data_IF_969750337124
#
_entry.id   IF_969750337124
#
_cell.length_a   1.000
_cell.length_b   1.000
_cell.length_c   1.000
_cell.angle_alpha   90.00
_cell.angle_beta   90.00
_cell.angle_gamma   90.00
#
_symmetry.space_group_name_H-M   'P 1'
#
loop_
_entity.id
_entity.type
_entity.pdbx_description
1 polymer ?
#
# COMPACT_ATOMS: atom_id res chain seq x y z
N UNK A 1 -4.00 -32.84 21.86
CA UNK A 1 -3.89 -31.17 22.57
C UNK A 1 -4.57 -31.09 20.63
N UNK A 2 -5.58 -30.07 20.82
CA UNK A 2 -6.50 -29.86 19.71
C UNK A 2 -5.71 -29.10 18.72
N UNK A 3 -5.41 -29.46 17.61
CA UNK A 3 -4.62 -29.03 16.29
C UNK A 3 -5.15 -27.67 15.75
N UNK A 4 -4.63 -26.54 15.91
CA UNK A 4 -5.47 -25.48 15.51
C UNK A 4 -5.52 -25.70 13.81
N UNK A 5 -6.68 -24.95 13.54
CA UNK A 5 -6.76 -24.80 11.72
C UNK A 5 -6.47 -23.45 11.22
N UNK A 6 -5.81 -22.93 10.40
CA UNK A 6 -4.93 -21.66 10.29
C UNK A 6 -5.42 -21.87 8.88
N UNK A 7 -6.12 -20.72 8.09
CA UNK A 7 -6.07 -20.29 6.46
C UNK A 7 -5.36 -19.17 6.07
N UNK A 8 -4.22 -19.53 5.79
CA UNK A 8 -3.56 -17.99 5.42
C UNK A 8 -3.88 -17.90 3.68
N UNK A 9 -4.27 -16.70 3.65
CA UNK A 9 -4.96 -15.85 2.71
C UNK A 9 -3.96 -14.72 1.94
N UNK A 10 -3.65 -14.88 0.55
CA UNK A 10 -2.88 -14.65 -0.06
C UNK A 10 -3.43 -13.52 -0.79
N UNK A 11 -3.16 -12.79 -1.43
CA UNK A 11 -3.73 -12.09 -2.75
C UNK A 11 -3.86 -12.38 -3.89
N UNK A 12 -2.81 -13.41 -4.64
CA UNK A 12 -3.27 -13.83 -5.77
C UNK A 12 -2.60 -13.37 -7.15
N UNK A 13 -2.01 -13.43 -7.71
CA UNK A 13 -1.03 -12.93 -8.95
C UNK A 13 -1.49 -14.28 -10.40
N UNK A 14 -1.29 -13.22 -11.27
CA UNK A 14 -1.25 -13.39 -12.35
C UNK A 14 0.05 -14.19 -13.22
N UNK A 15 1.14 -13.81 -12.00
CA UNK A 15 2.36 -14.48 -12.90
C UNK A 15 2.43 -15.71 -11.92
N UNK A 16 2.33 -17.28 -12.05
CA UNK A 16 2.64 -18.06 -11.83
C UNK A 16 3.45 -18.15 -10.31
N UNK A 17 5.10 -17.63 -10.42
CA UNK A 17 6.09 -17.53 -9.30
C UNK A 17 5.17 -16.94 -7.88
N UNK A 18 4.02 -15.52 -7.99
CA UNK A 18 4.48 -15.13 -7.29
C UNK A 18 3.39 -15.96 -6.00
N UNK A 19 2.11 -16.78 -7.12
CA UNK A 19 1.36 -17.71 -5.90
C UNK A 19 2.43 -19.07 -5.69
N UNK A 20 3.50 -19.12 -6.18
CA UNK A 20 4.01 -20.22 -5.72
C UNK A 20 4.95 -20.18 -4.43
N UNK A 21 5.75 -18.88 -4.55
CA UNK A 21 6.30 -18.39 -3.63
C UNK A 21 5.24 -17.78 -2.04
N UNK A 22 3.77 -18.20 -1.94
CA UNK A 22 3.29 -17.83 -1.02
C UNK A 22 2.87 -19.51 -0.41
N UNK A 23 2.40 -20.30 -1.06
CA UNK A 23 2.46 -21.96 -1.16
C UNK A 23 3.99 -22.06 -0.41
N UNK A 24 5.21 -21.67 -1.12
CA UNK A 24 6.33 -22.21 -0.26
C UNK A 24 6.63 -21.84 1.12
N UNK A 25 5.82 -20.38 1.21
CA UNK A 25 5.80 -19.87 2.39
C UNK A 25 5.57 -20.68 4.13
N UNK A 26 4.27 -21.75 2.98
CA UNK A 26 3.24 -21.61 3.92
C UNK A 26 3.54 -23.09 4.36
N UNK A 27 4.44 -24.07 3.27
CA UNK A 27 4.95 -25.24 3.40
C UNK A 27 6.72 -25.26 4.07
N UNK A 28 6.92 -23.58 4.33
CA UNK A 28 8.13 -23.57 5.59
C UNK A 28 7.60 -23.25 6.86
N UNK A 29 6.68 -22.53 7.09
CA UNK A 29 5.70 -22.54 8.45
C UNK A 29 5.13 -23.83 9.18
N UNK A 30 4.55 -24.49 8.31
CA UNK A 30 4.24 -26.26 8.26
C UNK A 30 5.52 -26.73 9.26
N UNK A 31 6.72 -26.61 8.51
CA UNK A 31 7.72 -27.60 8.64
C UNK A 31 8.33 -26.90 10.18
N UNK A 32 8.25 -25.60 10.37
CA UNK A 32 8.38 -24.99 11.23
C UNK A 32 7.16 -25.36 12.84
N UNK A 33 6.25 -25.35 12.27
CA UNK A 33 5.17 -25.67 12.87
C UNK A 33 4.35 -27.03 12.46
N UNK A 34 4.53 -28.14 13.08
CA UNK A 34 4.33 -29.43 11.65
C UNK A 34 3.28 -29.92 13.35
N UNK A 35 2.46 -29.38 13.94
CA UNK A 35 1.28 -29.25 15.23
C UNK A 35 0.11 -28.41 14.98
N UNK A 36 0.36 -27.45 13.87
CA UNK A 36 -0.53 -26.72 12.88
C UNK A 36 -1.34 -27.35 12.10
N UNK A 37 -2.40 -27.33 11.72
CA UNK A 37 -2.91 -27.66 9.86
C UNK A 37 -3.20 -26.13 9.30
N UNK A 38 -2.43 -26.11 8.44
CA UNK A 38 -1.97 -24.43 7.87
C UNK A 38 -2.96 -24.72 6.04
N UNK A 39 -4.03 -24.38 5.83
CA UNK A 39 -4.39 -24.27 4.64
C UNK A 39 -3.78 -22.97 3.82
N UNK A 40 -4.27 -22.75 2.58
CA UNK A 40 -3.70 -21.66 1.64
C UNK A 40 -4.96 -21.70 0.45
N UNK A 41 -5.22 -20.13 0.66
CA UNK A 41 -6.08 -19.45 -0.54
C UNK A 41 -5.65 -18.24 -0.83
N UNK A 42 -6.33 -18.12 -1.31
CA UNK A 42 -5.96 -16.70 -2.39
C UNK A 42 -7.59 -15.65 -2.64
N UNK A 43 -7.49 -14.51 -2.62
CA UNK A 43 -8.42 -13.78 -3.09
C UNK A 43 -8.22 -13.57 -4.72
N UNK A 44 -7.74 -13.97 -5.37
CA UNK A 44 -7.81 -13.96 -6.80
C UNK A 44 -6.75 -14.53 -7.38
N UNK A 45 -6.71 -14.75 -8.36
CA UNK A 45 -5.68 -15.47 -9.90
C UNK A 45 -5.12 -16.76 -9.34
N UNK A 46 -5.79 -17.76 -8.47
CA UNK A 46 -5.15 -19.09 -8.20
C UNK A 46 -6.32 -19.64 -8.33
N UNK A 47 -5.96 -21.02 -7.95
CA UNK A 47 -6.81 -22.19 -8.29
C UNK A 47 -7.84 -22.32 -6.90
N UNK A 48 -7.47 -22.12 -5.64
CA UNK A 48 -8.22 -22.17 -4.70
C UNK A 48 -8.94 -20.56 -3.68
N UNK A 49 -9.33 -20.54 -4.27
CA UNK A 49 -10.19 -19.06 -4.00
C UNK A 49 -10.89 -19.30 -2.21
N UNK A 50 -11.27 -17.97 -1.98
CA UNK A 50 -11.57 -17.79 -0.24
C UNK A 50 -13.04 -18.75 -0.06
N UNK A 51 -14.02 -19.17 -0.82
CA UNK A 51 -15.09 -19.74 -0.79
C UNK A 51 -14.54 -21.30 -0.50
N UNK A 52 -13.59 -21.99 -1.36
CA UNK A 52 -12.87 -23.14 -1.47
C UNK A 52 -12.10 -23.03 -0.29
N UNK A 53 -11.30 -22.44 -0.26
CA UNK A 53 -10.34 -21.91 1.10
C UNK A 53 -11.10 -22.71 2.29
N UNK A 54 -12.37 -21.55 2.47
CA UNK A 54 -13.10 -21.52 3.79
C UNK A 54 -13.44 -22.94 4.16
N UNK A 55 -13.49 -24.08 3.14
CA UNK A 55 -14.57 -25.12 3.28
C UNK A 55 -13.54 -25.92 3.42
N UNK A 56 -12.17 -26.26 2.35
CA UNK A 56 -11.55 -26.81 2.91
C UNK A 56 -10.86 -26.57 4.46
N UNK A 57 -10.57 -25.43 5.05
CA UNK A 57 -10.45 -25.38 6.57
C UNK A 57 -11.08 -25.71 7.44
N UNK A 58 -12.51 -25.52 7.11
CA UNK A 58 -13.95 -25.76 7.89
C UNK A 58 -13.87 -27.66 8.18
N UNK A 59 -13.60 -28.03 6.81
CA UNK A 59 -13.66 -29.49 6.81
C UNK A 59 -12.94 -30.43 7.91
N UNK A 60 -11.58 -29.64 7.92
CA UNK A 60 -10.70 -30.15 8.66
C UNK A 60 -11.07 -29.62 10.76
N UNK A 61 -11.19 -28.47 10.73
CA UNK A 61 -11.70 -28.25 11.81
C UNK A 61 -12.91 -28.66 11.99
N UNK A 62 -13.62 -29.36 11.53
CA UNK A 62 -14.75 -30.26 12.12
C UNK A 62 -14.05 -31.06 12.70
N UNK A 63 -13.24 -31.87 12.24
CA UNK A 63 -13.01 -33.25 12.70
C UNK A 63 -12.30 -32.79 13.82
N UNK A 64 -11.67 -32.06 14.65
CA UNK A 64 -10.93 -31.60 15.26
C UNK A 64 -11.74 -30.70 16.84
N UNK A 65 -10.97 -28.96 16.26
CA UNK A 65 -11.70 -28.05 17.70
C UNK A 65 -12.68 -27.25 17.37
N UNK A 66 -13.10 -27.71 15.88
CA UNK A 66 -14.25 -26.71 15.27
C UNK A 66 -13.90 -25.27 15.42
N UNK A 67 -12.98 -24.49 15.04
CA UNK A 67 -11.83 -23.41 14.71
C UNK A 67 -10.84 -23.19 14.18
N UNK A 68 -10.92 -22.04 13.08
CA UNK A 68 -10.46 -21.93 11.92
C UNK A 68 -10.08 -20.21 12.83
N UNK A 69 -8.76 -19.80 12.37
CA UNK A 69 -8.07 -18.58 12.14
C UNK A 69 -7.58 -18.35 10.84
N UNK A 70 -8.50 -17.20 10.47
CA UNK A 70 -8.26 -16.39 8.69
C UNK A 70 -6.80 -15.76 8.91
N UNK A 71 -5.98 -15.48 8.27
CA UNK A 71 -4.98 -14.85 8.40
C UNK A 71 -4.37 -14.19 7.02
N UNK A 72 -4.41 -13.11 6.71
CA UNK A 72 -4.38 -12.42 5.96
C UNK A 72 -2.62 -12.29 5.76
N UNK A 73 -2.05 -12.76 4.23
CA UNK A 73 -0.81 -12.69 4.39
C UNK A 73 -0.38 -11.38 3.81
N UNK A 74 -1.13 -10.24 4.08
CA UNK A 74 -0.79 -8.69 3.32
C UNK A 74 0.08 -8.04 4.02
N UNK A 75 0.59 -6.90 3.60
CA UNK A 75 1.34 -5.79 4.15
C UNK A 75 0.07 -4.50 4.42
N UNK A 76 -1.18 -4.28 3.08
CA UNK A 76 -2.35 -3.23 3.75
C UNK A 76 -2.93 -3.81 3.66
N UNK A 77 -4.07 -3.26 4.71
CA UNK A 77 -5.62 -3.41 4.43
C UNK A 77 -6.17 -2.54 3.71
N UNK A 78 -6.28 -2.66 2.42
CA UNK A 78 -7.13 -2.17 1.31
C UNK A 78 -8.65 -3.00 0.89
N UNK A 79 -9.86 -2.27 0.72
CA UNK A 79 -10.78 -3.05 0.01
C UNK A 79 -10.91 -4.39 0.13
N UNK A 80 -9.71 -5.24 -0.60
CA UNK A 80 -9.98 -7.16 -0.36
C UNK A 80 -9.44 -7.53 1.23
N UNK A 81 -9.16 -6.85 2.07
CA UNK A 81 -8.93 -7.00 3.55
C UNK A 81 -10.08 -6.44 4.51
N UNK A 82 -10.39 -5.54 3.94
CA UNK A 82 -11.55 -4.98 5.30
C UNK A 82 -13.28 -5.76 4.28
N UNK A 83 -13.24 -5.96 2.95
CA UNK A 83 -14.61 -6.26 2.71
C UNK A 83 -14.79 -7.78 2.28
N UNK A 84 -13.72 -8.01 1.03
CA UNK A 84 -13.59 -9.61 0.30
C UNK A 84 -13.63 -11.34 1.41
N UNK A 85 -12.18 -10.50 1.92
CA UNK A 85 -12.22 -11.75 3.07
C UNK A 85 -13.22 -11.80 3.88
N UNK A 86 -13.43 -10.52 4.67
CA UNK A 86 -14.84 -10.61 6.00
C UNK A 86 -15.81 -10.75 5.40
N UNK A 87 -16.47 -10.62 4.17
CA UNK A 87 -17.73 -11.42 3.60
C UNK A 87 -17.82 -12.57 2.94
N UNK A 88 -16.08 -13.11 2.10
CA UNK A 88 -16.56 -15.21 2.69
C UNK A 88 -16.41 -15.27 3.78
N UNK A 89 -15.70 -14.85 5.35
CA UNK A 89 -15.98 -15.45 6.53
C UNK A 89 -17.44 -15.73 6.60
N UNK A 90 -18.62 -14.53 6.53
CA UNK A 90 -19.81 -14.59 6.61
C UNK A 90 -20.52 -15.56 5.89
N UNK A 91 -20.03 -15.58 4.93
CA UNK A 91 -20.61 -16.89 3.76
C UNK A 91 -19.92 -18.07 4.57
N UNK A 92 -19.01 -18.46 4.73
CA UNK A 92 -18.37 -19.58 5.10
C UNK A 92 -19.14 -20.10 6.76
N UNK A 93 -19.34 -19.09 7.07
CA UNK A 93 -19.94 -19.12 8.60
C UNK A 93 -21.82 -19.63 8.63
N UNK A 94 -22.34 -19.22 7.69
CA UNK A 94 -23.75 -19.92 6.77
C UNK A 94 -23.49 -20.91 6.57
N UNK A 95 -22.55 -21.51 6.12
CA UNK A 95 -22.11 -22.77 5.32
C UNK A 95 -21.85 -24.17 6.42
N UNK A 96 -21.10 -23.73 7.21
CA UNK A 96 -20.90 -24.51 8.61
C UNK A 96 -20.85 -23.47 9.74
N UNK A 97 -22.01 -23.84 10.09
CA UNK A 97 -22.38 -23.35 11.44
C UNK A 97 -22.13 -23.82 12.90
N UNK A 98 -21.42 -25.28 12.86
CA UNK A 98 -20.77 -25.72 13.78
C UNK A 98 -19.06 -25.35 13.77
N UNK A 99 -18.56 -24.50 12.63
CA UNK A 99 -17.37 -24.44 13.02
C UNK A 99 -17.18 -22.84 13.01
N UNK A 100 -16.21 -22.31 13.91
CA UNK A 100 -16.33 -20.66 14.33
C UNK A 100 -14.90 -20.87 13.52
N UNK A 101 -15.55 -19.39 12.83
CA UNK A 101 -14.18 -18.42 12.39
C UNK A 101 -14.13 -17.28 13.13
N UNK A 102 -12.72 -17.28 13.20
CA UNK A 102 -11.81 -15.92 13.68
C UNK A 102 -11.00 -15.19 12.50
N UNK A 103 -11.08 -13.65 12.43
CA UNK A 103 -10.20 -13.10 11.80
C UNK A 103 -8.79 -12.42 12.24
N UNK A 104 -8.01 -12.75 11.95
CA UNK A 104 -6.30 -12.14 12.69
C UNK A 104 -6.45 -10.71 11.81
N UNK A 105 -5.60 -9.63 12.81
CA UNK A 105 -5.28 -8.68 12.17
C UNK A 105 -4.16 -8.92 10.47
N UNK A 106 -4.28 -8.16 9.21
CA UNK A 106 -3.07 -7.96 8.20
C UNK A 106 -2.05 -7.71 9.10
N UNK A 107 -0.99 -7.57 8.05
CA UNK A 107 0.90 -7.36 8.96
C UNK A 107 0.71 -6.19 9.17
N UNK A 108 0.38 -5.29 8.33
CA UNK A 108 0.05 -4.01 9.12
C UNK A 108 1.63 -3.20 8.93
N UNK A 109 1.70 -1.49 9.48
CA UNK A 109 3.22 -0.77 9.37
C UNK A 109 2.90 -1.75 11.08
N UNK A 110 4.24 -1.70 11.39
CA UNK A 110 4.56 -2.80 12.73
C UNK A 110 6.47 -3.09 12.86
N UNK A 111 6.44 -3.03 14.00
CA UNK A 111 7.89 -3.11 14.55
C UNK A 111 9.03 -4.32 13.83
N UNK A 112 7.87 -5.83 13.47
CA UNK A 112 8.68 -6.67 12.64
C UNK A 112 9.18 -6.16 11.38
N UNK A 113 8.67 -5.24 10.55
CA UNK A 113 8.09 -5.39 9.32
C UNK A 113 9.20 -3.85 8.65
N UNK A 114 8.92 -3.27 9.79
CA UNK A 114 10.22 -2.17 9.84
C UNK A 114 12.01 -2.46 10.14
N UNK A 115 11.98 -3.80 10.91
CA UNK A 115 13.27 -4.35 10.77
C UNK A 115 13.57 -4.97 9.72
N UNK A 116 12.56 -5.69 8.98
CA UNK A 116 12.81 -6.40 7.14
C UNK A 116 13.29 -4.80 6.12
N UNK A 117 12.69 -3.62 6.82
CA UNK A 117 12.66 -2.40 5.70
C UNK A 117 14.66 -1.91 6.15
N UNK A 118 14.39 -1.96 7.52
CA UNK A 118 15.65 -1.42 7.74
C UNK A 118 16.91 -2.34 7.29
N UNK A 119 16.75 -3.65 7.39
CA UNK A 119 17.58 -4.34 6.66
C UNK A 119 18.14 -4.45 4.97
N UNK A 120 16.43 -4.20 4.18
CA UNK A 120 16.47 -3.99 3.08
C UNK A 120 17.45 -2.44 2.91
N UNK A 121 17.46 -1.62 3.53
CA UNK A 121 17.98 -0.25 2.99
C UNK A 121 19.44 -0.43 3.26
N UNK A 122 20.03 -0.83 4.44
CA UNK A 122 21.28 -1.28 4.65
C UNK A 122 22.16 -2.27 3.49
N UNK A 123 21.27 -2.99 2.82
CA UNK A 123 21.71 -3.60 1.71
C UNK A 123 21.76 -2.92 0.42
N UNK A 124 20.84 -2.11 0.32
CA UNK A 124 20.86 -1.29 -0.87
C UNK A 124 21.69 -0.31 -0.83
N UNK A 125 22.44 0.19 0.08
CA UNK A 125 22.95 1.42 0.87
C UNK A 125 24.44 0.56 0.71
N UNK A 126 25.06 -0.59 1.21
CA UNK A 126 26.40 -1.28 0.83
C UNK A 126 26.15 -1.69 -0.66
N UNK A 127 25.11 -1.74 -1.91
CA UNK A 127 25.68 -1.86 -3.08
C UNK A 127 25.80 0.05 -3.44
N UNK A 128 25.69 0.77 -2.73
CA UNK A 128 26.20 2.15 -3.25
C UNK A 128 27.75 2.62 -2.54
N UNK A 129 27.84 1.01 -1.96
CA UNK A 129 29.51 1.77 -1.10
C UNK A 129 29.23 2.44 0.11
N UNK A 130 27.82 2.60 0.69
CA UNK A 130 28.07 2.88 2.06
C UNK A 130 27.91 4.72 1.55
N UNK A 131 27.38 5.44 0.97
CA UNK A 131 27.27 6.98 0.92
C UNK A 131 26.87 7.47 2.13
N UNK A 132 27.07 8.71 1.96
CA UNK A 132 26.71 9.53 3.58
C UNK A 132 24.99 9.51 2.82
N UNK A 133 24.16 9.35 4.12
CA UNK A 133 22.93 9.30 4.02
C UNK A 133 22.42 10.22 4.09
N UNK A 134 22.77 11.41 4.28
CA UNK A 134 22.05 12.80 3.97
C UNK A 134 21.90 13.19 2.95
N UNK A 135 23.36 12.87 2.03
CA UNK A 135 23.06 12.90 0.56
C UNK A 135 21.94 12.17 -0.38
N UNK A 136 21.74 10.74 0.24
CA UNK A 136 20.87 9.68 -0.10
C UNK A 136 18.84 9.93 0.21
N UNK A 137 18.46 9.98 -1.13
CA UNK A 137 17.00 9.90 -0.87
C UNK A 137 16.81 7.95 -0.72
N UNK A 138 15.79 8.00 0.26
CA UNK A 138 15.06 6.89 0.87
C UNK A 138 13.63 6.84 -0.02
N UNK A 139 13.06 6.09 -1.27
CA UNK A 139 11.67 5.63 -1.62
C UNK A 139 11.23 4.57 -1.42
N UNK A 140 9.96 4.42 0.18
CA UNK A 140 9.22 3.18 0.23
C UNK A 140 8.07 3.36 -0.78
N UNK A 141 8.48 1.96 -1.66
CA UNK A 141 7.56 1.81 -3.14
C UNK A 141 5.77 1.15 -2.94
N UNK A 142 4.66 1.71 -2.36
CA UNK A 142 3.98 0.61 -2.35
C UNK A 142 3.03 0.60 -3.36
N UNK A 143 2.19 -0.18 -3.80
CA UNK A 143 1.25 -0.47 -5.03
C UNK A 143 -0.05 0.27 -4.86
N UNK A 144 -0.23 1.55 -3.71
CA UNK A 144 -1.09 2.21 -3.22
C UNK A 144 -2.59 1.80 -3.52
N UNK A 145 -3.97 2.59 -3.50
CA UNK A 145 -4.99 1.98 -2.97
C UNK A 145 -5.98 3.20 -3.00
N UNK A 146 -7.18 2.63 -3.05
CA UNK A 146 -8.35 3.81 -3.49
C UNK A 146 -8.67 4.36 -1.81
N UNK A 147 -8.43 3.10 -0.69
CA UNK A 147 -8.14 3.87 0.78
C UNK A 147 -7.39 4.66 1.23
N UNK A 148 -7.45 5.40 1.44
CA UNK A 148 -6.71 6.62 2.05
C UNK A 148 -6.10 5.79 3.49
N UNK A 149 -7.13 5.20 4.45
CA UNK A 149 -6.42 4.47 5.72
C UNK A 149 -5.56 3.44 4.86
N UNK A 150 -5.07 2.73 3.89
CA UNK A 150 -4.11 1.75 3.63
C UNK A 150 -3.09 2.96 3.71
N UNK A 151 -3.27 3.86 2.36
CA UNK A 151 -2.00 5.06 2.07
C UNK A 151 -1.79 5.07 2.99
N UNK A 152 -2.27 5.84 4.18
CA UNK A 152 -1.78 6.51 5.60
C UNK A 152 -0.48 5.31 6.22
N UNK A 153 -1.09 4.14 6.27
CA UNK A 153 -0.12 2.74 6.53
C UNK A 153 1.33 3.17 6.20
N UNK A 154 1.17 3.01 4.70
CA UNK A 154 2.28 2.92 3.88
C UNK A 154 3.50 4.43 4.33
N UNK A 155 2.86 5.77 4.81
CA UNK A 155 3.39 6.76 5.00
C UNK A 155 3.86 6.77 6.75
N UNK A 156 3.13 6.19 7.25
CA UNK A 156 3.34 6.16 8.79
C UNK A 156 4.65 4.89 8.66
N UNK A 157 4.66 3.82 7.76
CA UNK A 157 6.24 3.10 7.80
C UNK A 157 7.00 3.75 7.05
N UNK A 158 7.09 4.53 6.22
CA UNK A 158 7.80 5.71 5.84
C UNK A 158 8.82 6.63 6.97
N UNK A 159 7.18 7.31 7.64
CA UNK A 159 8.14 7.87 8.81
C UNK A 159 8.65 7.57 9.79
N UNK A 160 8.31 6.29 9.94
CA UNK A 160 9.57 5.23 10.96
C UNK A 160 10.55 5.12 10.46
N UNK A 161 11.01 4.61 9.47
CA UNK A 161 12.05 4.10 8.85
C UNK A 161 13.06 5.77 8.82
N UNK A 162 12.49 6.78 8.66
CA UNK A 162 12.80 8.36 8.57
C UNK A 162 13.00 8.24 9.78
N UNK A 163 12.64 8.25 11.14
CA UNK A 163 13.24 8.64 12.22
C UNK A 163 14.48 7.23 12.84
N UNK A 164 14.39 6.14 12.28
CA UNK A 164 15.52 5.12 12.81
C UNK A 164 16.69 5.14 11.60
N UNK A 165 16.88 6.28 10.41
CA UNK A 165 17.94 6.21 9.88
C UNK A 165 19.02 7.96 10.02
N UNK A 166 19.52 8.15 9.29
CA UNK A 166 20.14 9.40 9.12
C UNK A 166 19.66 9.89 7.63
N UNK A 167 19.18 9.32 7.03
CA UNK A 167 18.56 9.55 5.53
C UNK A 167 17.81 11.13 6.03
N UNK A 168 18.05 12.23 4.99
CA UNK A 168 17.62 13.76 5.01
C UNK A 168 16.19 13.52 4.64
N UNK A 169 15.71 12.47 3.41
CA UNK A 169 14.70 12.44 2.90
C UNK A 169 14.35 11.02 2.50
N UNK A 170 13.20 10.31 3.32
CA UNK A 170 12.32 9.68 3.49
C UNK A 170 10.74 9.63 2.86
N UNK A 171 10.48 9.13 1.52
CA UNK A 171 8.97 9.53 0.86
C UNK A 171 8.95 8.34 0.93
N UNK A 172 7.05 8.19 0.06
CA UNK A 172 6.48 7.39 0.05
C UNK A 172 6.03 7.62 -1.53
N UNK A 173 6.24 6.42 -2.62
CA UNK A 173 5.68 6.78 -3.49
C UNK A 173 4.54 5.42 -4.25
N UNK A 174 3.80 5.42 -5.09
CA UNK A 174 3.10 4.60 -5.61
C UNK A 174 3.00 3.87 -6.53
N UNK A 175 2.57 2.56 -7.07
CA UNK A 175 3.48 2.25 -8.59
C UNK A 175 2.17 2.24 -9.23
N UNK A 176 0.79 2.60 -8.84
CA UNK A 176 -0.10 2.61 -9.93
C UNK A 176 -1.86 3.05 -9.19
N UNK A 177 -2.09 2.77 -8.17
CA UNK A 177 -3.41 3.37 -7.85
C UNK A 177 -3.83 4.86 -7.29
N UNK A 178 -3.03 5.49 -6.19
CA UNK A 178 -2.78 6.46 -6.31
C UNK A 178 -1.42 7.42 -5.92
N UNK A 179 -1.53 8.54 -5.40
CA UNK A 179 0.02 9.45 -6.35
C UNK A 179 0.68 9.47 -4.81
N UNK A 180 1.86 10.14 -4.77
CA UNK A 180 2.85 10.26 -5.76
C UNK A 180 3.22 8.95 -6.54
N UNK A 181 3.74 9.44 -7.51
CA UNK A 181 4.62 8.09 -8.60
C UNK A 181 5.87 8.02 -8.31
N UNK A 182 6.62 7.27 -8.91
CA UNK A 182 7.66 6.73 -8.81
C UNK A 182 8.74 8.19 -8.92
N UNK A 183 8.39 8.37 -10.54
CA UNK A 183 9.27 9.42 -11.41
C UNK A 183 9.17 10.65 -10.91
N UNK A 184 8.27 11.01 -9.93
CA UNK A 184 8.18 12.36 -9.23
C UNK A 184 8.79 12.16 -8.17
N UNK A 185 8.33 11.69 -7.59
CA UNK A 185 9.58 11.78 -6.18
C UNK A 185 11.07 11.59 -6.30
N UNK A 186 11.45 10.45 -7.17
CA UNK A 186 12.84 10.66 -7.63
C UNK A 186 13.24 12.11 -8.19
N UNK A 187 12.26 12.63 -9.21
CA UNK A 187 12.63 14.14 -9.59
C UNK A 187 12.74 15.03 -8.43
N UNK A 188 11.78 14.75 -7.42
CA UNK A 188 11.86 15.79 -6.10
C UNK A 188 13.21 15.34 -5.58
N UNK A 189 13.39 14.54 -5.41
CA UNK A 189 14.84 13.91 -4.55
C UNK A 189 15.94 14.51 -5.07
N UNK A 190 15.82 14.56 -6.82
CA UNK A 190 17.32 15.32 -7.24
C UNK A 190 17.17 17.02 -6.78
N UNK A 191 16.11 17.71 -7.51
CA UNK A 191 15.62 18.86 -7.09
C UNK A 191 16.33 19.18 -5.69
N UNK A 192 15.92 18.18 -4.83
CA UNK A 192 16.20 18.71 -3.63
C UNK A 192 17.66 18.40 -2.79
N UNK A 193 18.78 18.01 -4.50
CA UNK A 193 20.59 17.98 -3.73
C UNK A 193 20.36 16.11 -3.54
N UNK A 194 19.26 15.03 -3.80
CA UNK A 194 20.28 14.19 -3.58
C UNK A 194 20.82 13.66 -4.67
N UNK A 195 21.82 13.20 -4.59
CA UNK A 195 22.49 12.20 -5.10
C UNK A 195 22.74 10.96 -5.21
N UNK A 196 22.46 10.17 -5.06
CA UNK A 196 21.45 8.82 -4.55
C UNK A 196 20.16 8.50 -4.13
N UNK A 197 19.44 7.24 -4.74
CA UNK A 197 18.50 7.21 -4.86
C UNK A 197 18.19 6.06 -4.03
N UNK A 198 17.85 5.07 -3.03
CA UNK A 198 17.08 3.80 -2.74
C UNK A 198 16.03 3.85 -2.90
N UNK A 199 15.30 2.86 -3.49
CA UNK A 199 14.00 2.43 -3.66
C UNK A 199 13.74 1.08 -2.81
N UNK A 200 12.57 1.61 -1.83
CA UNK A 200 12.14 0.22 -0.97
C UNK A 200 10.82 -0.29 -1.49
N UNK A 201 10.91 -1.34 -2.46
CA UNK A 201 9.54 -1.53 -2.87
C UNK A 201 9.19 -2.82 -1.66
N UNK A 202 7.21 -1.94 -1.06
CA UNK A 202 7.21 -2.47 -0.15
C UNK A 202 5.96 -3.34 -0.21
N UNK A 203 6.64 -5.05 -0.37
CA UNK A 203 5.85 -6.02 -0.99
C UNK A 203 6.31 -7.35 -0.56
N UNK A 204 5.67 -8.37 -0.36
CA UNK A 204 5.75 -9.96 0.49
C UNK A 204 6.57 -10.67 -0.75
N UNK A 205 5.93 -10.38 -1.84
CA UNK A 205 6.45 -11.58 -2.91
C UNK A 205 6.92 -10.86 -4.48
N UNK A 206 7.36 -11.91 -5.07
CA UNK A 206 7.26 -11.42 -6.68
C UNK A 206 6.07 -11.27 -7.33
N UNK A 207 5.89 -11.11 -8.29
CA UNK A 207 4.49 -10.53 -9.17
C UNK A 207 5.56 -9.47 -10.67
N UNK A 208 4.12 -9.81 -11.39
CA UNK A 208 4.33 -8.81 -12.60
C UNK A 208 4.47 -7.14 -12.13
N UNK A 209 3.93 -6.72 -10.82
CA UNK A 209 4.14 -5.39 -10.50
C UNK A 209 6.02 -5.38 -9.96
N UNK A 210 6.63 -6.43 -9.39
CA UNK A 210 8.33 -6.00 -9.37
C UNK A 210 8.82 -6.06 -10.64
N UNK A 211 8.09 -6.80 -11.62
CA UNK A 211 8.92 -6.72 -12.81
C UNK A 211 8.94 -5.18 -13.48
N UNK A 212 7.86 -4.77 -13.26
CA UNK A 212 7.24 -3.15 -13.88
C UNK A 212 8.02 -2.40 -12.75
N UNK A 213 8.30 -2.63 -11.58
CA UNK A 213 9.58 -1.41 -10.88
C UNK A 213 10.69 -1.88 -11.41
N UNK A 214 11.50 -3.39 -12.18
CA UNK A 214 12.52 -3.01 -12.34
C UNK A 214 13.11 -2.15 -13.40
N UNK A 215 11.98 -2.16 -14.70
CA UNK A 215 12.30 -1.61 -15.71
C UNK A 215 11.59 -0.12 -15.45
N UNK A 216 10.96 0.05 -14.35
CA UNK A 216 10.71 2.19 -14.23
C UNK A 216 11.62 2.13 -13.85
N UNK A 217 12.95 1.61 -12.71
CA UNK A 217 14.08 2.12 -12.26
C UNK A 217 15.04 2.20 -13.46
N UNK A 218 15.11 1.05 -14.40
CA UNK A 218 16.21 1.24 -15.56
C UNK A 218 15.85 2.49 -16.02
N UNK A 219 14.48 2.76 -16.61
CA UNK A 219 14.43 4.10 -17.27
C UNK A 219 14.66 5.58 -16.35
N UNK A 220 14.78 5.26 -15.22
CA UNK A 220 15.23 6.33 -14.06
C UNK A 220 16.70 6.34 -14.27
N UNK A 221 17.21 5.79 -14.46
CA UNK A 221 18.85 5.57 -14.43
C UNK A 221 19.30 6.77 -16.07
N UNK A 222 18.48 5.78 -17.15
CA UNK A 222 18.45 6.41 -18.41
C UNK A 222 18.48 8.44 -17.96
N UNK A 223 17.20 8.54 -17.58
CA UNK A 223 16.75 9.48 -17.66
C UNK A 223 17.49 10.44 -16.79
N UNK A 224 18.39 9.85 -15.20
CA UNK A 224 19.10 10.97 -14.38
C UNK A 224 20.35 9.90 -14.21
N UNK A 225 21.13 10.15 -15.45
CA UNK A 225 22.33 9.59 -15.33
C UNK A 225 23.61 10.25 -13.71
N UNK A 226 23.17 11.23 -13.81
CA UNK A 226 24.13 11.64 -12.42
C UNK A 226 23.53 11.30 -11.11
N UNK A 227 22.42 10.46 -11.29
CA UNK A 227 21.90 9.64 -9.70
C UNK A 227 22.34 8.16 -9.94
N UNK A 228 23.11 7.60 -8.70
CA UNK A 228 23.09 6.50 -8.35
C UNK A 228 21.83 5.71 -7.83
N UNK A 229 22.05 5.03 -8.35
CA UNK A 229 20.60 4.28 -7.86
C UNK A 229 20.65 2.81 -7.68
N UNK A 230 19.81 2.53 -6.15
CA UNK A 230 19.59 0.88 -5.85
C UNK A 230 18.34 1.29 -5.72
N UNK A 231 17.64 -0.38 -5.37
CA UNK A 231 16.81 -0.45 -5.46
C UNK A 231 16.96 -2.22 -4.43
N UNK A 232 16.27 -2.29 -3.33
CA UNK A 232 16.16 -3.57 -3.26
C UNK A 232 14.69 -4.80 -3.24
N UNK A 233 15.46 -6.03 -3.26
CA UNK A 233 14.28 -6.84 -3.65
C UNK A 233 13.12 -6.63 -2.98
N UNK A 234 12.34 -7.48 -3.18
CA UNK A 234 10.86 -7.33 -1.85
C UNK A 234 11.22 -8.07 -0.88
N UNK A 235 10.43 -8.40 0.27
CA UNK A 235 10.53 -8.91 1.54
C UNK A 235 11.30 -10.37 1.24
N UNK A 236 9.58 -11.33 0.80
CA UNK A 236 10.04 -12.81 0.93
C UNK A 236 10.23 -13.69 2.21
N UNK A 237 10.61 -14.74 2.56
CA UNK A 237 10.74 -15.52 3.10
C UNK A 237 11.47 -14.56 4.53
N UNK A 238 11.01 -13.62 4.84
CA UNK A 238 11.74 -12.96 6.20
C UNK A 238 11.44 -13.38 7.65
N UNK A 239 12.53 -13.96 8.44
CA UNK A 239 12.06 -14.18 9.92
C UNK A 239 10.94 -13.36 10.62
N UNK A 240 10.99 -12.40 10.70
CA UNK A 240 10.26 -11.27 11.20
C UNK A 240 8.47 -11.50 10.89
N UNK A 241 8.18 -11.64 9.31
CA UNK A 241 7.35 -12.18 9.46
C UNK A 241 6.63 -13.84 9.70
N UNK A 242 7.39 -14.39 9.97
CA UNK A 242 6.91 -15.63 10.37
C UNK A 242 6.52 -15.44 11.83
N UNK A 243 7.84 -14.51 12.37
CA UNK A 243 7.30 -14.55 14.07
C UNK A 243 6.45 -13.67 14.54
N UNK A 244 5.74 -12.89 13.59
CA UNK A 244 4.39 -12.25 14.00
C UNK A 244 3.31 -12.61 13.40
N UNK A 245 3.39 -13.93 12.55
CA UNK A 245 2.10 -14.50 12.27
C UNK A 245 2.20 -15.79 13.44
N UNK A 246 3.28 -16.12 14.12
CA UNK A 246 2.85 -17.07 15.15
C UNK A 246 2.93 -16.08 16.41
N UNK A 247 3.35 -15.32 16.87
CA UNK A 247 2.47 -13.84 17.54
C UNK A 247 1.10 -13.99 17.69
N UNK A 248 0.48 -13.89 16.49
CA UNK A 248 -1.06 -13.71 16.19
C UNK A 248 -1.60 -14.91 16.39
N UNK A 249 -0.89 -16.33 16.41
CA UNK A 249 -2.03 -17.52 16.49
C UNK A 249 -1.40 -17.55 17.69
N UNK A 250 -0.45 -17.34 18.60
CA UNK A 250 -0.14 -17.37 19.76
C UNK A 250 -1.17 -16.53 20.57
N UNK A 251 -1.39 -15.31 20.28
CA UNK A 251 -2.36 -14.57 20.97
C UNK A 251 -4.03 -15.19 21.08
N UNK A 252 -3.89 -15.56 19.85
CA UNK A 252 -5.60 -16.31 19.31
C UNK A 252 -5.80 -17.39 20.07
N UNK A 253 -4.56 -18.49 20.53
CA UNK A 253 -4.81 -19.67 21.51
C UNK A 253 -5.12 -18.80 23.03
N UNK A 254 -4.24 -18.21 22.97
CA UNK A 254 -4.66 -17.96 24.44
C UNK A 254 -5.74 -16.64 24.80
N UNK A 255 -6.64 -16.60 23.97
CA UNK A 255 -7.67 -15.71 23.72
C UNK A 255 -7.65 -14.14 24.25
N UNK A 256 -6.54 -13.87 23.79
CA UNK A 256 -5.83 -12.55 24.12
C UNK A 256 -6.48 -11.30 23.44
N UNK A 257 -6.97 -9.98 23.79
CA UNK A 257 -7.51 -8.88 23.74
C UNK A 257 -7.50 -8.80 22.10
N UNK A 258 -7.66 -8.47 21.22
CA UNK A 258 -7.07 -8.05 19.89
C UNK A 258 -6.32 -9.22 18.85
N UNK A 259 -6.25 -10.12 19.29
CA UNK A 259 -5.86 -11.04 18.48
C UNK A 259 -7.12 -11.23 17.38
N UNK A 260 -8.25 -11.07 17.38
CA UNK A 260 -9.14 -10.92 15.88
C UNK A 260 -9.78 -9.53 15.94
N UNK A 261 -10.08 -9.38 14.58
CA UNK A 261 -11.07 -8.07 13.92
C UNK A 261 -12.01 -8.53 13.34
N UNK A 262 -13.18 -7.42 13.69
CA UNK A 262 -14.49 -7.63 12.79
C UNK A 262 -14.62 -6.36 11.91
N UNK A 263 -15.00 -6.63 11.00
CA UNK A 263 -15.50 -5.49 9.55
C UNK A 263 -16.96 -5.72 9.39
N UNK A 264 -16.76 -4.93 9.54
CA UNK A 264 -19.28 -4.76 9.17
C UNK A 264 -18.75 -4.59 7.33
N UNK A 265 -19.56 -5.93 6.82
CA UNK A 265 -19.57 -6.47 5.60
C UNK A 265 -21.08 -5.72 5.20
N UNK A 266 -22.03 -5.09 5.81
CA UNK A 266 -23.26 -4.71 5.41
C UNK A 266 -23.37 -3.78 4.36
N UNK A 267 -23.74 -4.26 3.31
CA UNK A 267 -23.94 -4.01 1.63
C UNK A 267 -22.32 -3.56 1.08
N UNK A 268 -21.40 -4.76 1.35
CA UNK A 268 -20.02 -4.72 0.74
C UNK A 268 -20.52 -5.85 -0.60
N UNK A 269 -20.30 -5.41 -1.71
CA UNK A 269 -20.16 -5.79 -2.84
C UNK A 269 -18.82 -6.48 -3.28
N UNK A 270 -18.82 -7.80 -3.36
CA UNK A 270 -17.43 -8.44 -3.55
C UNK A 270 -16.82 -8.06 -4.88
N UNK A 271 -15.68 -7.55 -4.90
CA UNK A 271 -15.36 -7.29 -6.70
C UNK A 271 -15.21 -8.47 -6.99
N UNK A 272 -15.67 -7.89 -8.10
CA UNK A 272 -15.92 -9.36 -9.29
C UNK A 272 -14.69 -9.57 -9.87
N UNK A 273 -14.31 -10.88 -9.97
CA UNK A 273 -12.82 -11.62 -10.39
C UNK A 273 -12.98 -11.23 -12.21
N UNK A 274 -13.88 -10.75 -12.66
CA UNK A 274 -13.79 -9.80 -14.01
C UNK A 274 -13.45 -8.13 -13.95
N UNK A 275 -12.89 -7.82 -14.64
CA UNK A 275 -13.04 -6.53 -14.20
C UNK A 275 -12.62 -5.19 -13.59
N UNK A 276 -10.92 -4.89 -13.09
CA UNK A 276 -10.94 -3.63 -13.06
C UNK A 276 -9.27 -3.65 -12.71
N UNK A 277 -8.49 -3.37 -13.90
CA UNK A 277 -7.35 -3.05 -14.04
C UNK A 277 -8.10 -1.35 -14.18
N UNK A 278 -8.50 -0.03 -14.32
CA UNK A 278 -7.93 0.83 -14.71
C UNK A 278 -6.23 1.13 -14.69
N UNK A 279 -5.90 0.22 -15.48
CA UNK A 279 -4.50 0.39 -16.53
C UNK A 279 -5.20 1.41 -17.10
N UNK A 280 -4.42 3.01 -16.46
CA UNK A 280 -4.47 4.11 -17.51
C UNK A 280 -3.44 3.13 -18.45
N UNK A 281 -3.92 2.32 -19.94
CA UNK A 281 -2.84 2.13 -20.49
C UNK A 281 -2.52 3.46 -21.39
N UNK A 282 -1.22 4.05 -21.94
CA UNK A 282 -0.70 4.72 -22.48
C UNK A 282 -1.11 4.44 -23.68
N UNK A 283 -1.96 5.45 -24.20
CA UNK A 283 -2.69 5.71 -25.34
C UNK A 283 -1.24 5.99 -26.47
N UNK A 284 0.07 5.46 -26.97
CA UNK A 284 0.50 5.82 -28.20
C UNK A 284 -0.15 5.81 -28.94
N UNK A 285 -0.67 7.19 -29.25
CA UNK A 285 -0.98 7.60 -30.83
C UNK A 285 0.23 7.62 -31.50
N UNK A 286 0.52 6.54 -32.50
CA UNK A 286 1.28 6.35 -33.42
C UNK A 286 0.86 7.09 -34.41
N UNK A 287 1.40 7.55 -34.80
CA UNK A 287 1.07 8.60 -36.22
C UNK A 287 1.48 7.95 -37.18
N UNK A 288 2.24 7.50 -37.34
CA UNK A 288 3.19 7.03 -38.94
C UNK A 288 1.91 7.57 -40.19
N UNK A 289 3.11 8.54 -40.28
CA UNK A 289 3.07 9.42 -41.70
C UNK A 289 4.20 9.45 -42.58
N UNK A 290 4.03 8.21 -43.52
CA UNK A 290 4.74 7.45 -44.38
C UNK A 290 4.73 8.57 -46.12
N UNK A 291 5.83 10.02 -45.79
CA UNK A 291 5.99 10.50 -47.23
C UNK A 291 6.49 9.84 -48.09
N UNK A 292 5.76 9.38 -48.88
CA UNK A 292 6.27 8.88 -50.29
C UNK A 292 5.45 9.96 -51.31
N UNK A 293 6.01 10.03 -52.02
CA UNK A 293 6.11 10.97 -53.34
C UNK A 293 6.37 9.92 -54.83
N UNK A 294 5.86 10.03 -55.86
CA UNK A 294 5.86 10.14 -57.10
C UNK A 294 4.78 10.09 -58.05
N UNK A 295 4.43 10.58 -58.91
CA UNK A 295 3.98 10.74 -59.81
C UNK A 295 3.41 10.06 -60.97
N UNK A 296 2.10 10.26 -61.14
CA UNK A 296 1.93 9.69 -62.68
C UNK A 296 0.77 8.76 -62.97
N UNK A 297 -1.04 9.26 -63.25
CA UNK A 297 -1.26 9.35 -64.74
C UNK A 297 -3.07 9.36 -64.38
N UNK A 298 -3.33 10.20 -65.57
CA UNK A 298 -4.72 10.73 -65.81
C UNK A 298 -5.49 9.46 -65.94
N UNK A 299 -6.91 9.49 -64.99
CA UNK A 299 -8.17 9.15 -65.36
C UNK A 299 -9.50 9.78 -64.86
N UNK A 300 -10.03 10.35 -65.70
CA UNK A 300 -11.78 10.66 -65.23
C UNK A 300 -12.44 9.55 -65.14
N UNK A 301 -13.22 9.97 -64.36
CA UNK A 301 -14.58 9.96 -64.25
C UNK A 301 -15.01 10.61 -62.79
N UNK A 302 -16.64 11.04 -63.38
CA UNK A 302 -17.39 11.83 -63.01
C UNK A 302 -18.46 10.24 -61.72
N UNK A 303 -18.54 11.41 -60.42
CA UNK A 303 -20.08 10.75 -60.25
C UNK A 303 -20.04 11.64 -58.90
N UNK A 304 -21.17 12.63 -59.27
CA UNK A 304 -21.99 13.48 -57.52
C UNK A 304 -22.50 12.58 -56.94
N UNK A 305 -22.46 13.01 -55.46
CA UNK A 305 -23.37 12.34 -54.90
C UNK A 305 -23.20 13.89 -53.32
N UNK A 306 -24.47 14.69 -53.71
CA UNK A 306 -24.59 15.55 -52.55
C UNK A 306 -24.76 14.60 -51.34
N UNK A 307 -24.62 15.41 -50.05
CA UNK A 307 -25.58 15.06 -48.53
C UNK A 307 -25.14 17.17 -48.06
N UNK A 308 -26.20 17.39 -48.09
CA UNK A 308 -26.42 18.32 -47.28
C UNK A 308 -25.97 18.65 -46.20
N UNK A 309 -25.37 19.67 -45.48
CA UNK A 309 -24.99 19.68 -44.27
C UNK A 309 -26.48 20.68 -43.18
N UNK A 310 -26.48 20.26 -42.36
CA UNK A 310 -27.77 21.38 -41.82
C UNK A 310 -27.03 21.81 -40.64
N UNK A 311 -26.69 22.59 -40.72
CA UNK A 311 -26.43 23.63 -39.37
C UNK A 311 -27.21 23.63 -38.13
N UNK A 312 -28.09 23.42 -37.19
CA UNK A 312 -29.13 23.81 -36.23
C UNK A 312 -27.82 24.94 -35.64
N UNK A 313 -28.64 26.02 -35.41
CA UNK A 313 -28.31 27.19 -35.05
C UNK A 313 -28.61 27.09 -33.76
N UNK A 314 -27.88 27.36 -32.49
CA UNK A 314 -28.65 27.77 -30.94
C UNK A 314 -28.04 29.25 -30.88
N UNK A 315 -28.50 29.85 -30.53
CA UNK A 315 -28.30 31.49 -30.68
C UNK A 315 -28.22 31.59 -29.15
N UNK A 316 -27.35 32.33 -28.59
CA UNK A 316 -27.22 32.86 -26.98
C UNK A 316 -28.73 34.25 -27.13
N UNK A 317 -28.97 33.64 -25.81
CA UNK A 317 -30.00 35.03 -25.12
C UNK A 317 -29.47 34.96 -23.59
N UNK A 318 -29.12 36.31 -23.34
CA UNK A 318 -28.90 36.76 -21.99
C UNK A 318 -30.50 37.40 -21.36
N UNK A 319 -30.28 37.25 -20.24
CA UNK A 319 -31.29 38.30 -19.18
C UNK A 319 -30.92 38.01 -18.20
N UNK A 320 -29.80 38.59 -17.06
CA UNK A 320 -30.20 39.53 -16.39
C UNK A 320 -30.73 38.68 -14.73
N UNK A 321 -29.97 39.35 -13.68
CA UNK A 321 -29.12 40.35 -13.24
C UNK A 321 -28.85 40.61 -11.51
N UNK A 322 -27.84 41.10 -11.05
CA UNK A 322 -27.69 41.32 -10.07
C UNK A 322 -26.67 40.49 -9.19
N UNK A 323 -25.20 41.35 -8.46
CA UNK A 323 -24.94 42.42 -8.21
C UNK A 323 -23.42 41.80 -7.42
N UNK A 324 -22.89 43.25 -7.60
CA UNK A 324 -21.47 43.09 -7.41
C UNK A 324 -21.90 43.58 -5.89
N UNK A 325 -21.10 43.30 -4.54
CA UNK A 325 -20.26 43.82 -3.29
C UNK A 325 -19.13 43.04 -2.85
N UNK A 326 -18.19 42.94 -2.94
CA UNK A 326 -16.91 43.82 -2.17
C UNK A 326 -16.82 43.30 -1.34
N UNK A 327 -15.27 43.51 -1.41
CA UNK A 327 -14.20 42.85 0.06
C UNK A 327 -14.44 43.54 0.82
N UNK A 328 -13.82 43.31 2.02
CA UNK A 328 -12.84 44.45 2.76
C UNK A 328 -11.74 44.01 3.42
N UNK A 329 -10.41 44.41 3.78
CA UNK A 329 -9.00 44.12 4.11
C UNK A 329 -8.97 44.39 5.39
N UNK A 330 -8.10 44.49 5.99
CA UNK A 330 -7.61 45.00 6.76
C UNK A 330 -8.30 44.95 8.57
N UNK A 331 -7.16 44.55 9.59
CA UNK A 331 -6.20 45.11 10.05
C UNK A 331 -5.81 44.38 10.95
N UNK A 332 -4.22 43.86 11.55
CA UNK A 332 -3.59 43.71 12.39
C UNK A 332 -4.00 45.09 13.59
N UNK A 333 -3.93 43.83 14.65
CA UNK A 333 -3.42 44.84 15.91
C UNK A 333 -2.03 44.14 16.54
N UNK A 334 -0.70 44.26 16.97
CA UNK A 334 -0.43 44.25 18.22
C UNK A 334 -0.59 44.90 19.51
N UNK A 335 -0.69 44.45 21.00
CA UNK A 335 -0.58 44.76 21.67
C UNK A 335 0.01 44.05 23.09
N UNK A 336 1.26 44.85 22.86
CA UNK A 336 2.30 44.38 24.18
C UNK A 336 1.71 44.76 25.65
N UNK A 337 2.37 44.00 26.50
CA UNK A 337 2.97 44.31 27.78
C UNK A 337 2.26 44.52 29.41
N UNK A 338 2.97 43.82 30.14
CA UNK A 338 2.95 44.91 31.57
C UNK A 338 1.93 43.27 32.57
N UNK A 339 2.52 42.93 33.57
CA UNK A 339 3.66 43.13 34.69
C UNK A 339 2.85 43.54 35.89
N UNK A 340 3.08 42.66 36.98
CA UNK A 340 2.79 43.22 38.73
C UNK A 340 2.17 42.13 39.13
N UNK A 341 3.02 40.94 39.75
CA UNK A 341 3.29 41.04 41.66
C UNK A 341 1.55 41.25 42.62
N UNK A 342 2.19 40.11 43.30
CA UNK A 342 2.06 39.90 45.11
C UNK A 342 1.21 40.45 45.31
N UNK A 343 0.31 39.82 46.55
CA UNK A 343 1.02 38.92 47.71
C UNK A 343 -0.23 38.26 47.97
N UNK A 344 -0.52 37.21 49.44
CA UNK A 344 0.92 36.57 49.80
C UNK A 344 -0.63 35.91 51.08
N UNK A 345 0.24 34.80 51.53
CA UNK A 345 -0.19 34.01 52.74
C UNK A 345 -1.37 32.96 53.03
N UNK A 346 -1.43 31.68 53.58
CA UNK A 346 0.08 31.10 54.07
C UNK A 346 -0.77 29.45 54.18
N UNK A 347 0.67 28.50 54.60
CA UNK A 347 0.38 27.56 55.51
C UNK A 347 -0.46 26.12 54.53
N UNK A 348 0.82 25.07 54.30
CA UNK A 348 1.56 24.26 55.12
C UNK A 348 1.36 23.04 55.50
N UNK A 349 2.48 22.37 54.56
CA UNK A 349 3.08 20.86 54.96
C UNK A 349 4.17 21.01 53.70
N UNK A 350 5.16 20.66 53.68
CA UNK A 350 6.30 19.74 53.75
C UNK A 350 6.18 18.28 53.08
N UNK A 351 6.67 17.48 52.53
CA UNK A 351 8.72 17.61 52.09
C UNK A 351 8.52 16.32 51.21
N UNK A 352 9.30 16.32 50.03
CA UNK A 352 10.79 16.04 50.07
C UNK A 352 10.84 16.28 48.14
N UNK A 353 12.18 16.74 48.66
CA UNK A 353 13.07 17.69 47.24
C UNK A 353 13.47 16.78 45.96
N UNK A 354 13.51 17.03 45.01
CA UNK A 354 14.36 17.59 43.62
C UNK A 354 15.05 16.34 42.89
N UNK A 355 15.57 16.34 41.57
CA UNK A 355 15.75 17.44 41.39
C UNK A 355 15.79 16.96 39.63
N UNK A 356 15.06 17.32 38.65
CA UNK A 356 14.95 17.14 36.92
C UNK A 356 16.70 17.43 36.11
N UNK A 357 17.17 17.29 35.21
CA UNK A 357 17.89 18.00 34.38
C UNK A 357 17.20 17.37 32.82
N UNK A 358 16.27 18.21 32.18
CA UNK A 358 16.33 18.21 30.90
C UNK A 358 17.12 19.34 30.43
N UNK A 359 17.86 19.19 28.67
CA UNK A 359 18.70 19.99 28.36
C UNK A 359 18.30 19.95 27.27
N UNK A 360 17.61 20.91 26.73
CA UNK A 360 18.12 21.28 25.00
C UNK A 360 18.46 21.73 24.73
N UNK A 361 19.18 22.01 23.75
CA UNK A 361 19.34 22.90 22.25
C UNK A 361 19.43 22.58 20.91
#
# INVERSE_FOLDING_TARGET
MTTPTLLLVGHGSREPGGNAEIEQFARRWRQDRPEWHIEVCFIEFADVLLDEGMDRAAAHAQQHAGKVLVLPLILNAAGHVKGDIPYALEQARARHPQVQFDYAPHLGACEPVLTVLRRKLRHAMHRLDMPDPHGTGVILLGRGSSDRKANGEVSKMARWLWEETDHELVDVAFTGITYPRLERVVQRHMLLGMTQIVILPYYLFTGTLMHRIDRQVEHLRKQYPQLRFAHSQYFGFEPEVFALLDERVGKWLRGAPHATVRYDVTGHVPHSHDDHDHAHGDHEHGHEHGHGHSHGDAHDHDHDHDHDHDHGKHTHAHEGGHAHDAYPQHAHSHATSAVGQRDSDDDGNDAIRHCTHVSTF
#
